data_IF_510053822313
#
_entry.id   IF_510053822313
#
_cell.length_a   1.000
_cell.length_b   1.000
_cell.length_c   1.000
_cell.angle_alpha   90.00
_cell.angle_beta   90.00
_cell.angle_gamma   90.00
#
_symmetry.space_group_name_H-M   'P 1'
#
loop_
_entity.id
_entity.type
_entity.pdbx_description
1 polymer ?
#
# COMPACT_ATOMS: atom_id res chain seq x y z
N UNK A 1 -20.29 7.00 2.26
CA UNK A 1 -18.81 7.67 1.77
C UNK A 1 -18.18 6.66 0.48
N UNK A 2 -17.72 7.65 -0.55
CA UNK A 2 -17.14 7.17 -1.85
C UNK A 2 -16.06 7.71 -2.09
N UNK A 3 -14.92 6.77 -2.67
CA UNK A 3 -13.55 7.52 -2.50
C UNK A 3 -13.29 7.29 -4.27
N UNK A 4 -12.71 7.99 -4.87
CA UNK A 4 -12.00 7.93 -6.40
C UNK A 4 -10.36 8.57 -6.63
N UNK A 5 -9.86 7.45 -7.50
CA UNK A 5 -8.95 8.30 -8.19
C UNK A 5 -9.07 8.63 -9.32
N UNK A 6 -8.27 9.56 -9.66
CA UNK A 6 -7.95 10.53 -11.22
C UNK A 6 -6.75 10.63 -11.78
N UNK A 7 -6.65 10.56 -13.03
CA UNK A 7 -5.19 10.32 -13.80
C UNK A 7 -5.01 11.92 -13.83
N UNK A 8 -5.54 13.08 -13.17
CA UNK A 8 -4.98 14.43 -12.66
C UNK A 8 -3.70 13.86 -11.47
N UNK A 9 -3.97 12.83 -11.12
CA UNK A 9 -3.23 12.37 -9.59
C UNK A 9 -3.77 12.86 -8.55
N UNK A 10 -5.21 13.33 -8.21
CA UNK A 10 -6.06 13.45 -7.00
C UNK A 10 -6.26 12.21 -6.68
N UNK A 11 -6.91 12.33 -5.53
CA UNK A 11 -7.65 11.36 -4.81
C UNK A 11 -9.06 11.77 -4.44
N UNK A 12 -10.33 11.89 -4.17
CA UNK A 12 -11.55 12.69 -4.19
C UNK A 12 -12.46 11.76 -3.21
N UNK A 13 -12.56 12.28 -1.84
CA UNK A 13 -14.13 11.85 -1.18
C UNK A 13 -15.49 11.92 -1.51
N UNK A 14 -16.66 11.90 -1.26
CA UNK A 14 -17.73 12.03 -2.35
C UNK A 14 -18.23 11.37 -0.88
N UNK A 15 -19.38 13.03 -0.87
CA UNK A 15 -20.94 12.07 -0.25
C UNK A 15 -21.87 11.54 -0.90
N UNK A 16 -22.21 10.51 -0.98
CA UNK A 16 -22.95 9.50 -1.73
C UNK A 16 -24.29 10.46 -1.89
N UNK A 17 -25.01 10.85 -0.88
CA UNK A 17 -26.20 11.63 -1.07
C UNK A 17 -26.34 12.57 -1.08
N UNK A 18 -25.62 13.61 -1.03
CA UNK A 18 -25.88 15.15 -1.56
C UNK A 18 -24.81 14.88 -3.12
N UNK A 19 -23.97 14.09 -3.15
CA UNK A 19 -23.12 14.29 -4.86
C UNK A 19 -21.75 15.04 -4.67
N UNK A 20 -21.82 15.38 -3.43
CA UNK A 20 -20.68 16.97 -2.85
C UNK A 20 -19.59 16.13 -2.85
N UNK A 21 -18.39 16.59 -3.61
CA UNK A 21 -17.03 16.55 -3.24
C UNK A 21 -16.36 17.04 -1.81
N UNK A 22 -16.38 15.92 -0.54
CA UNK A 22 -16.08 16.36 0.59
C UNK A 22 -14.61 16.76 0.44
N UNK A 23 -13.50 16.25 0.23
CA UNK A 23 -11.86 16.32 0.12
C UNK A 23 -11.51 15.85 -1.49
N UNK A 24 -10.73 16.55 -1.30
CA UNK A 24 -9.75 16.25 -2.44
C UNK A 24 -7.89 16.43 -1.71
N UNK A 25 -7.52 14.92 -2.22
CA UNK A 25 -6.07 14.61 -1.69
C UNK A 25 -5.34 14.66 -3.25
N UNK A 26 -3.95 15.97 -2.79
CA UNK A 26 -2.99 16.08 -3.12
C UNK A 26 -1.42 16.08 -3.01
N UNK A 27 -0.79 14.50 -3.68
CA UNK A 27 0.46 15.01 -3.44
C UNK A 27 1.03 13.32 -3.89
N UNK A 28 0.40 12.58 -4.70
CA UNK A 28 0.72 11.60 -5.57
C UNK A 28 1.49 12.19 -6.48
N UNK A 29 2.59 11.55 -7.03
CA UNK A 29 3.53 12.22 -8.51
C UNK A 29 3.02 11.39 -9.74
N UNK A 30 2.09 10.60 -9.60
CA UNK A 30 1.65 9.98 -10.76
C UNK A 30 0.14 9.64 -10.39
N UNK A 31 -0.63 8.66 -11.55
CA UNK A 31 -2.16 8.60 -11.60
C UNK A 31 -2.34 7.19 -10.05
N UNK A 32 -3.24 7.50 -9.23
CA UNK A 32 -3.46 6.48 -8.39
C UNK A 32 -4.27 5.12 -9.03
N UNK A 33 -3.66 4.06 -9.15
CA UNK A 33 -3.77 3.10 -9.97
C UNK A 33 -4.49 1.70 -8.77
N UNK A 34 -4.75 1.75 -7.37
CA UNK A 34 -5.59 0.99 -6.43
C UNK A 34 -5.96 2.17 -5.61
N UNK A 35 -6.93 2.26 -4.84
CA UNK A 35 -7.17 2.48 -3.36
C UNK A 35 -8.56 1.69 -2.73
N UNK A 36 -7.83 1.53 -1.34
CA UNK A 36 -8.61 1.04 -0.34
C UNK A 36 -8.42 2.10 0.83
N UNK A 37 -10.11 1.52 1.36
CA UNK A 37 -10.28 2.02 3.00
C UNK A 37 -9.88 1.06 4.44
N UNK A 38 -9.25 1.51 5.02
CA UNK A 38 -8.58 0.45 6.13
C UNK A 38 -9.85 0.53 7.13
N UNK A 39 -9.72 -0.19 8.43
CA UNK A 39 -11.01 -0.70 9.26
C UNK A 39 -10.57 0.61 9.94
N UNK A 40 -10.13 1.30 10.25
CA UNK A 40 -9.80 2.44 10.95
C UNK A 40 -10.54 4.02 10.17
N UNK A 41 -10.60 3.67 8.96
CA UNK A 41 -11.32 4.55 8.26
C UNK A 41 -10.17 5.61 7.41
N UNK A 42 -8.95 5.35 7.70
CA UNK A 42 -7.29 5.80 6.71
C UNK A 42 -7.96 5.14 5.23
N UNK A 43 -7.59 6.23 4.48
CA UNK A 43 -7.71 5.97 2.94
C UNK A 43 -5.90 5.42 2.48
N UNK A 44 -5.71 4.43 2.01
CA UNK A 44 -4.37 4.03 1.66
C UNK A 44 -4.35 4.03 -0.07
N UNK A 45 -3.70 4.65 -0.97
CA UNK A 45 -3.58 4.34 -2.33
C UNK A 45 -2.20 4.49 -2.85
N UNK A 46 -2.10 3.70 -4.29
CA UNK A 46 -0.99 3.37 -4.82
C UNK A 46 -0.58 3.56 -5.90
N UNK A 47 -0.08 4.69 -6.47
CA UNK A 47 0.18 5.13 -7.63
C UNK A 47 1.07 3.89 -8.87
N UNK A 48 1.54 4.65 -10.13
CA UNK A 48 2.01 4.33 -10.95
C UNK A 48 3.66 4.07 -10.65
N UNK A 49 4.11 4.99 -10.06
CA UNK A 49 5.37 5.05 -9.44
C UNK A 49 5.48 4.14 -8.22
N UNK A 50 4.60 3.28 -7.55
CA UNK A 50 4.71 2.11 -6.76
C UNK A 50 4.83 3.38 -5.14
N UNK A 51 4.15 4.14 -5.66
CA UNK A 51 4.18 5.29 -4.40
C UNK A 51 2.77 4.88 -3.11
N UNK A 52 3.23 3.90 -1.96
CA UNK A 52 2.12 3.91 -1.13
C UNK A 52 1.65 5.26 -0.37
N UNK A 53 0.58 5.71 -0.40
CA UNK A 53 0.32 7.07 0.28
C UNK A 53 -0.96 6.96 1.20
N UNK A 54 -0.80 7.16 2.29
CA UNK A 54 -1.69 6.54 3.48
C UNK A 54 -2.25 8.36 3.81
N UNK A 55 -3.58 8.30 4.19
CA UNK A 55 -4.23 9.43 3.93
C UNK A 55 -5.04 9.66 5.39
N UNK A 56 -5.54 10.78 6.31
CA UNK A 56 -6.49 11.13 7.06
C UNK A 56 -7.30 11.58 6.34
N UNK A 57 -8.61 10.64 6.43
CA UNK A 57 -10.02 11.42 5.88
C UNK A 57 -10.65 12.57 6.37
N UNK A 58 -10.07 12.99 7.78
CA UNK A 58 -10.92 13.91 8.55
C UNK A 58 -10.03 15.32 8.00
N UNK A 59 -8.81 15.10 8.30
CA UNK A 59 -7.94 16.70 7.70
C UNK A 59 -7.90 17.11 6.31
N UNK A 60 -7.79 15.64 6.07
CA UNK A 60 -7.27 15.81 4.50
C UNK A 60 -6.32 16.09 3.42
N UNK A 61 -4.99 15.34 5.16
CA UNK A 61 -3.83 15.66 4.86
C UNK A 61 -3.15 13.99 4.42
N UNK A 62 -2.00 13.89 3.76
CA UNK A 62 -0.93 13.23 3.49
C UNK A 62 -0.30 12.45 4.86
N UNK A 63 -0.36 11.51 5.74
CA UNK A 63 -0.08 11.18 7.04
C UNK A 63 1.17 10.73 6.32
N UNK A 64 1.54 9.66 6.09
CA UNK A 64 2.91 8.68 5.51
C UNK A 64 2.76 8.00 4.18
N UNK A 65 4.06 8.25 3.70
CA UNK A 65 4.53 7.64 2.01
C UNK A 65 5.59 6.11 1.99
N UNK A 66 5.10 5.64 1.64
CA UNK A 66 6.15 4.09 1.79
C UNK A 66 6.34 4.07 0.28
N UNK A 67 7.56 4.07 -0.24
CA UNK A 67 8.49 3.56 -1.91
C UNK A 67 9.33 2.19 -1.45
N UNK A 68 9.41 1.83 -2.32
CA UNK A 68 10.95 0.77 -2.23
C UNK A 68 11.63 1.03 -2.87
N UNK A 69 12.85 0.57 -2.91
CA UNK A 69 14.44 0.91 -3.81
C UNK A 69 14.36 1.54 -4.92
N UNK A 70 15.15 2.12 -5.22
CA UNK A 70 15.60 2.17 -6.91
C UNK A 70 14.98 1.90 -7.72
N UNK A 71 14.87 0.53 -7.68
CA UNK A 71 14.68 -0.15 -8.93
C UNK A 71 13.38 -1.35 -8.28
N UNK A 72 12.87 -0.94 -8.21
CA UNK A 72 11.72 -2.03 -7.58
C UNK A 72 10.20 -0.99 -6.79
N UNK A 73 9.53 -1.61 -7.65
CA UNK A 73 7.89 -0.44 -7.54
C UNK A 73 7.01 -1.84 -6.48
N UNK A 74 6.02 -0.87 -5.91
CA UNK A 74 4.82 -1.59 -5.64
C UNK A 74 3.98 -2.04 -7.04
N UNK A 75 3.51 -2.98 -7.40
CA UNK A 75 2.33 -3.27 -8.36
C UNK A 75 1.06 -3.33 -7.77
N UNK A 76 0.79 -3.48 -6.60
CA UNK A 76 -0.64 -3.91 -5.71
C UNK A 76 -0.60 -3.86 -4.40
N UNK A 77 -1.71 -3.35 -3.67
CA UNK A 77 -1.56 -4.28 -2.34
C UNK A 77 -3.24 -4.25 -2.02
N UNK A 78 -3.28 -5.13 -0.67
CA UNK A 78 -4.29 -5.65 -0.11
C UNK A 78 -4.51 -5.14 0.94
N UNK A 79 -5.21 -4.32 1.31
CA UNK A 79 -5.77 -4.73 3.34
C UNK A 79 -6.65 -5.60 3.53
N UNK A 80 -6.04 -6.96 4.28
CA UNK A 80 -6.76 -7.84 5.27
C UNK A 80 -7.40 -7.45 5.97
N UNK A 81 -8.31 -8.68 6.26
CA UNK A 81 -9.24 -8.18 7.40
C UNK A 81 -8.87 -8.55 8.69
N UNK A 82 -7.64 -8.92 9.14
CA UNK A 82 -7.33 -8.96 10.18
C UNK A 82 -6.02 -7.27 10.44
N UNK A 83 -6.08 -6.74 9.31
CA UNK A 83 -6.01 -5.26 9.18
C UNK A 83 -4.27 -4.73 9.06
N UNK A 84 -3.49 -6.04 8.10
CA UNK A 84 -2.27 -5.85 7.56
C UNK A 84 -2.46 -5.67 6.28
N UNK A 85 -1.00 -4.56 6.17
CA UNK A 85 -1.42 -4.73 4.56
C UNK A 85 -0.60 -5.23 3.98
N UNK A 86 -0.87 -6.26 2.53
CA UNK A 86 0.11 -7.26 1.74
C UNK A 86 0.23 -6.33 0.59
N UNK A 87 1.73 -5.82 0.08
CA UNK A 87 1.75 -5.49 -1.11
C UNK A 87 2.66 -6.86 -1.76
N UNK A 88 2.55 -6.32 -3.08
CA UNK A 88 2.97 -6.86 -4.19
C UNK A 88 3.76 -6.02 -5.42
N UNK A 89 5.38 -6.39 -5.14
CA UNK A 89 6.43 -5.89 -6.69
C UNK A 89 6.09 -6.97 -8.10
N UNK A 90 6.99 -6.15 -8.53
CA UNK A 90 6.88 -6.53 -10.05
C UNK A 90 7.63 -7.05 -10.18
N UNK A 91 8.97 -7.68 -8.86
CA UNK A 91 9.75 -8.54 -9.44
C UNK A 91 9.35 -9.62 -8.66
N UNK A 92 8.47 -10.10 -8.47
CA UNK A 92 7.57 -11.73 -7.63
C UNK A 92 7.60 -11.22 -6.03
N UNK A 93 8.03 -10.02 -5.54
CA UNK A 93 8.04 -10.40 -4.07
C UNK A 93 6.97 -9.85 -3.25
N UNK A 94 6.53 -10.39 -2.56
CA UNK A 94 5.13 -10.25 -1.64
C UNK A 94 5.60 -9.86 -0.44
N UNK A 95 4.95 -8.72 0.12
CA UNK A 95 5.41 -8.42 1.65
C UNK A 95 4.61 -8.22 2.46
N UNK A 96 4.36 -8.28 3.36
CA UNK A 96 3.41 -8.09 4.59
C UNK A 96 3.63 -7.15 5.59
N UNK A 97 2.78 -5.91 6.21
CA UNK A 97 3.18 -4.64 6.63
C UNK A 97 2.45 -5.07 8.44
N UNK A 98 2.63 -5.12 9.36
CA UNK A 98 1.87 -5.14 10.65
C UNK A 98 2.30 -4.29 11.69
N UNK A 99 1.71 -3.49 12.48
CA UNK A 99 2.24 -3.05 13.62
C UNK A 99 2.39 -3.86 14.58
N UNK A 100 1.78 -5.36 14.63
CA UNK A 100 2.48 -6.11 15.45
C UNK A 100 3.34 -7.17 14.83
N UNK A 101 3.57 -7.72 15.96
CA UNK A 101 5.09 -9.04 15.22
C UNK A 101 4.06 -9.83 14.62
N UNK A 102 4.33 -10.21 13.85
CA UNK A 102 3.47 -11.51 12.99
C UNK A 102 4.88 -12.78 13.29
N UNK A 103 3.72 -13.61 14.40
CA UNK A 103 4.19 -15.33 14.46
C UNK A 103 3.91 -16.34 13.26
N UNK A 104 5.02 -16.27 12.61
CA UNK A 104 4.82 -17.15 11.46
C UNK A 104 4.80 -18.80 12.33
N UNK A 105 3.90 -19.29 12.48
CA UNK A 105 3.68 -20.40 12.68
C UNK A 105 4.05 -21.69 12.28
N UNK A 106 4.33 -21.75 10.54
CA UNK A 106 4.79 -22.31 9.25
C UNK A 106 5.28 -21.59 8.56
N UNK A 107 6.68 -22.29 8.10
CA UNK A 107 7.41 -21.82 7.10
C UNK A 107 7.21 -22.58 6.01
N UNK A 108 6.50 -21.78 4.81
CA UNK A 108 6.14 -22.59 3.97
C UNK A 108 7.89 -22.07 2.84
N UNK A 109 8.97 -22.89 2.98
CA UNK A 109 10.00 -23.02 2.16
C UNK A 109 9.85 -23.12 0.48
N UNK A 110 9.63 -22.18 -0.42
CA UNK A 110 9.49 -22.29 -1.92
C UNK A 110 10.97 -22.95 -1.66
N UNK A 111 11.16 -24.35 -2.31
CA UNK A 111 12.20 -25.20 -2.90
C UNK A 111 12.74 -24.31 -4.28
N UNK A 112 13.18 -23.80 -4.62
CA UNK A 112 13.86 -22.99 -5.91
C UNK A 112 14.96 -24.04 -6.11
N UNK A 113 14.65 -24.86 -6.81
CA UNK A 113 15.59 -25.61 -7.29
C UNK A 113 16.17 -24.89 -8.62
N UNK A 114 16.81 -24.36 -8.73
CA UNK A 114 17.94 -23.41 -9.62
C UNK A 114 19.19 -23.01 -9.27
N UNK A 115 20.08 -23.37 -8.61
CA UNK A 115 21.75 -22.89 -8.46
C UNK A 115 21.86 -21.81 -7.96
N UNK A 116 22.15 -22.42 -6.41
CA UNK A 116 23.57 -21.22 -5.74
C UNK A 116 24.26 -19.73 -6.47
N UNK A 117 23.67 -18.98 -6.07
CA UNK A 117 24.99 -17.82 -5.31
C UNK A 117 24.11 -17.26 -3.96
N UNK A 118 24.95 -17.35 -3.14
CA UNK A 118 24.66 -17.29 -1.44
C UNK A 118 24.48 -15.89 -1.09
N UNK A 119 22.79 -15.34 -0.74
CA UNK A 119 23.29 -13.90 0.55
C UNK A 119 22.13 -14.29 1.25
N UNK A 120 22.39 -14.69 2.37
CA UNK A 120 21.15 -14.52 3.89
C UNK A 120 21.09 -13.67 3.93
N UNK A 121 19.51 -13.15 3.21
CA UNK A 121 19.18 -11.71 3.60
C UNK A 121 17.97 -12.20 4.71
N UNK A 122 18.62 -11.94 5.65
CA UNK A 122 17.72 -11.98 6.72
C UNK A 122 16.82 -10.45 6.36
N UNK A 123 15.15 -10.85 6.68
CA UNK A 123 15.32 -9.27 6.62
C UNK A 123 13.70 -9.28 7.92
N UNK A 124 14.33 -8.83 9.20
CA UNK A 124 13.71 -8.17 10.11
C UNK A 124 14.76 -6.77 10.35
N UNK A 125 14.06 -5.95 10.10
CA UNK A 125 14.22 -4.62 10.95
C UNK A 125 13.23 -3.51 10.79
N UNK A 126 12.34 -3.84 12.03
CA UNK A 126 11.63 -2.58 12.10
C UNK A 126 12.17 -1.33 12.62
N UNK A 127 11.78 -0.55 12.12
CA UNK A 127 11.72 1.24 13.12
C UNK A 127 10.69 2.42 12.43
#
# INVERSE_FOLDING_TARGET
MFVSGSNDTTIKIWDLESGICLKTFIGHRNYPIDIQETKNGQIVSLDREGVLNFWDPKSGSLTFSLTRSLNDFFSCFRILESGELVTGSENGMIQMWSNEPIFFNHFIEFEEDYKKTSTNRKICNIL
#
